data_IF_762072066206
#
_entry.id   IF_762072066206
#
_cell.length_a   1.000
_cell.length_b   1.000
_cell.length_c   1.000
_cell.angle_alpha   90.00
_cell.angle_beta   90.00
_cell.angle_gamma   90.00
#
_symmetry.space_group_name_H-M   'P 1'
#
loop_
_entity.id
_entity.type
_entity.pdbx_description
1 polymer ?
#
# COMPACT_ATOMS: atom_id res chain seq x y z
N UNK A 1 -5.43 -17.92 39.85
CA UNK A 1 -3.89 -16.70 40.54
C UNK A 1 -2.98 -16.96 38.93
N UNK A 2 -3.21 -16.09 38.08
CA UNK A 2 -2.37 -15.29 37.04
C UNK A 2 -1.00 -15.56 37.34
N UNK A 3 0.55 -16.37 37.19
CA UNK A 3 1.16 -16.23 37.59
C UNK A 3 1.74 -14.79 36.62
N UNK A 4 2.03 -13.51 37.22
CA UNK A 4 2.41 -12.46 36.79
C UNK A 4 4.05 -12.79 36.53
N UNK A 5 4.17 -13.66 35.08
CA UNK A 5 5.27 -13.14 33.86
C UNK A 5 5.76 -12.33 33.94
N UNK A 6 6.74 -11.70 34.37
CA UNK A 6 7.23 -10.30 34.18
C UNK A 6 7.38 -9.87 32.35
N UNK A 7 6.12 -9.62 31.78
CA UNK A 7 6.30 -9.01 30.75
C UNK A 7 7.52 -8.02 30.51
N UNK A 8 8.76 -8.32 30.13
CA UNK A 8 9.81 -7.60 29.80
C UNK A 8 9.16 -6.04 28.64
N UNK A 9 8.51 -5.51 29.60
CA UNK A 9 8.44 -4.13 28.83
C UNK A 9 9.17 -3.77 27.71
N UNK A 10 10.51 -3.54 28.20
CA UNK A 10 11.09 -3.36 27.50
C UNK A 10 11.74 -4.25 26.19
N UNK A 11 11.93 -5.77 26.46
CA UNK A 11 12.28 -6.56 25.32
C UNK A 11 11.08 -6.32 24.78
N UNK A 12 9.92 -6.20 24.75
CA UNK A 12 8.49 -6.44 23.65
C UNK A 12 8.56 -4.65 22.75
N UNK A 13 9.02 -3.75 23.19
CA UNK A 13 9.16 -2.70 23.32
C UNK A 13 10.59 -2.58 21.63
N UNK A 14 11.46 -3.34 22.11
CA UNK A 14 12.67 -3.52 21.13
C UNK A 14 12.16 -4.18 20.05
N UNK A 15 11.73 -5.62 20.39
CA UNK A 15 10.73 -6.49 19.03
C UNK A 15 10.01 -5.37 18.48
N UNK A 16 9.56 -4.53 18.93
CA UNK A 16 8.21 -3.70 18.01
C UNK A 16 8.86 -3.04 17.33
N UNK A 17 10.21 -2.28 17.97
CA UNK A 17 10.92 -1.24 17.15
C UNK A 17 11.91 -1.67 15.70
N UNK A 18 12.39 -2.99 16.33
CA UNK A 18 13.21 -3.93 15.29
C UNK A 18 12.26 -4.02 13.86
N UNK A 19 10.74 -4.50 14.37
CA UNK A 19 9.63 -5.21 13.32
C UNK A 19 9.89 -3.86 12.52
N UNK A 20 8.73 -2.35 13.23
CA UNK A 20 9.05 -1.86 12.37
C UNK A 20 10.00 -0.75 11.52
N UNK A 21 11.40 -1.38 11.64
CA UNK A 21 12.54 -0.80 11.16
C UNK A 21 12.47 -2.29 9.85
N UNK A 22 12.66 -3.35 10.22
CA UNK A 22 12.51 -4.40 9.17
C UNK A 22 11.20 -4.04 8.24
N UNK A 23 9.97 -3.54 8.47
CA UNK A 23 9.23 -3.08 7.21
C UNK A 23 9.19 -1.95 6.81
N UNK A 24 9.85 -1.02 7.47
CA UNK A 24 10.31 0.46 6.74
C UNK A 24 11.38 -0.08 5.71
N UNK A 25 11.87 -0.94 5.82
CA UNK A 25 12.94 -1.18 5.11
C UNK A 25 12.84 -2.07 3.61
N UNK A 26 11.15 -2.29 3.80
CA UNK A 26 11.52 -3.33 2.52
C UNK A 26 10.89 -2.62 1.45
N UNK A 27 11.55 -3.58 0.15
CA UNK A 27 11.03 -2.42 -1.12
C UNK A 27 10.05 -1.96 -1.32
N UNK A 28 8.95 -3.00 -1.42
CA UNK A 28 7.76 -2.33 -1.67
C UNK A 28 6.70 -1.44 -0.55
N UNK A 29 7.66 -1.34 0.59
CA UNK A 29 7.33 -0.08 1.16
C UNK A 29 7.75 1.13 1.20
N UNK A 30 9.12 1.23 0.57
CA UNK A 30 9.76 2.21 0.17
C UNK A 30 9.52 2.85 -1.23
N UNK A 31 9.09 1.60 -1.85
CA UNK A 31 8.06 2.28 -3.56
C UNK A 31 6.92 2.52 -3.54
N UNK A 32 6.40 2.59 -2.23
CA UNK A 32 4.65 3.11 -2.00
C UNK A 32 5.29 4.21 -1.58
N UNK A 33 5.72 4.74 -0.84
CA UNK A 33 6.14 5.89 -0.02
C UNK A 33 7.07 6.87 -1.48
N UNK A 34 7.53 6.53 -2.26
CA UNK A 34 7.70 6.93 -3.32
C UNK A 34 6.25 7.44 -4.09
N UNK A 35 6.01 6.33 -4.47
CA UNK A 35 4.67 6.76 -5.63
C UNK A 35 3.74 7.81 -4.86
N UNK A 36 3.39 7.49 -3.42
CA UNK A 36 3.05 8.52 -2.36
C UNK A 36 3.07 9.98 -2.30
N UNK A 37 4.97 10.47 -2.48
CA UNK A 37 5.29 11.48 -2.50
C UNK A 37 5.29 12.15 -4.15
N UNK A 38 4.96 11.48 -4.81
CA UNK A 38 4.81 11.82 -6.37
C UNK A 38 3.29 11.71 -6.41
N UNK A 39 2.08 11.26 -5.61
CA UNK A 39 0.59 11.48 -6.20
C UNK A 39 0.45 12.62 -5.30
N UNK A 40 1.51 13.00 -3.81
CA UNK A 40 0.67 13.77 -3.26
C UNK A 40 0.99 15.29 -4.03
N UNK A 41 2.46 15.61 -4.67
CA UNK A 41 3.27 16.13 -5.62
C UNK A 41 2.09 16.81 -6.67
N UNK A 42 1.47 15.38 -7.21
CA UNK A 42 0.73 16.04 -8.03
C UNK A 42 -0.42 16.32 -7.77
N UNK A 43 -1.01 15.96 -6.72
CA UNK A 43 -2.50 16.78 -6.15
C UNK A 43 -2.25 17.74 -6.03
N UNK A 44 -1.04 18.24 -5.68
CA UNK A 44 -0.86 19.62 -5.08
C UNK A 44 -0.99 20.92 -6.28
N UNK A 45 -0.76 20.57 -7.27
CA UNK A 45 -0.04 21.11 -8.19
C UNK A 45 -1.50 21.09 -9.13
N UNK A 46 -2.48 20.44 -9.75
CA UNK A 46 -3.30 19.92 -9.67
C UNK A 46 -4.50 21.46 -9.50
N UNK A 47 -5.20 22.42 -10.02
CA UNK A 47 -5.93 23.57 -9.73
C UNK A 47 -7.76 23.18 -9.09
N UNK A 48 -8.16 23.33 -7.91
CA UNK A 48 -9.21 23.44 -7.80
C UNK A 48 -10.19 23.82 -8.23
N UNK A 49 -10.78 22.88 -10.01
CA UNK A 49 -12.18 23.41 -10.62
C UNK A 49 -13.03 22.28 -10.08
N UNK A 50 -14.39 22.31 -10.84
CA UNK A 50 -15.01 21.79 -10.37
C UNK A 50 -15.32 20.36 -10.83
N UNK A 51 -14.67 20.15 -12.22
CA UNK A 51 -14.52 18.65 -12.35
C UNK A 51 -13.40 18.24 -12.25
N UNK A 52 -12.36 18.39 -11.53
CA UNK A 52 -11.37 17.84 -10.91
C UNK A 52 -11.65 17.58 -9.29
N UNK A 53 -12.26 18.60 -8.28
CA UNK A 53 -12.25 18.25 -7.34
C UNK A 53 -12.90 16.84 -7.16
N UNK A 54 -13.46 15.87 -7.67
CA UNK A 54 -14.11 14.42 -7.37
C UNK A 54 -13.22 14.05 -7.51
N UNK A 55 -12.06 13.88 -8.18
CA UNK A 55 -10.74 13.17 -8.32
C UNK A 55 -9.87 13.25 -7.82
N UNK A 56 -9.38 13.69 -6.80
CA UNK A 56 -8.47 14.67 -6.36
C UNK A 56 -8.59 13.31 -4.46
N UNK A 57 -9.52 13.69 -4.11
CA UNK A 57 -10.08 12.49 -2.87
C UNK A 57 -10.28 11.09 -3.17
N UNK A 58 -10.15 10.65 -4.19
CA UNK A 58 -10.33 9.24 -4.68
C UNK A 58 -8.78 8.74 -4.43
N UNK A 59 -8.16 9.87 -5.52
CA UNK A 59 -6.54 9.23 -5.77
C UNK A 59 -5.42 9.68 -4.69
N UNK A 60 -6.16 10.39 -3.47
CA UNK A 60 -5.83 10.21 -2.35
C UNK A 60 -6.42 9.30 -1.39
N UNK A 61 -7.25 8.96 -1.54
CA UNK A 61 -7.96 7.72 -0.84
C UNK A 61 -7.34 6.42 -1.10
N UNK A 62 -6.64 6.21 -2.54
CA UNK A 62 -6.45 5.13 -3.72
C UNK A 62 -4.99 4.65 -2.56
N UNK A 63 -4.12 6.47 -2.81
CA UNK A 63 -2.56 6.04 -2.45
C UNK A 63 -2.28 6.09 -0.66
N UNK A 64 -3.00 6.28 -0.16
CA UNK A 64 -3.50 6.02 1.46
C UNK A 64 -3.67 4.90 2.03
N UNK A 65 -4.58 3.93 1.18
CA UNK A 65 -5.08 2.73 1.77
C UNK A 65 -3.86 1.85 1.02
N UNK A 66 -2.84 1.67 -0.21
CA UNK A 66 -1.90 1.01 -0.82
C UNK A 66 -0.61 1.16 0.78
N UNK A 67 -0.36 2.39 1.31
CA UNK A 67 0.64 2.15 1.98
C UNK A 67 0.04 1.74 3.33
N UNK A 68 -1.35 2.11 4.21
CA UNK A 68 -2.10 1.94 5.00
C UNK A 68 -2.07 -0.35 5.05
N UNK A 69 -2.10 -0.57 3.67
CA UNK A 69 -2.19 -2.18 3.45
C UNK A 69 -0.88 -3.02 3.76
N UNK A 70 0.32 -2.31 2.84
CA UNK A 70 1.59 -2.88 3.15
C UNK A 70 1.74 -3.25 4.51
N UNK A 71 1.53 -2.12 5.09
CA UNK A 71 1.85 -2.10 6.75
C UNK A 71 0.66 -3.28 7.69
N UNK A 72 -0.87 -3.28 7.20
CA UNK A 72 -1.30 -4.77 7.69
C UNK A 72 -1.21 -6.12 7.33
N UNK A 73 -0.35 -6.05 5.85
CA UNK A 73 0.28 -7.17 5.96
C UNK A 73 1.61 -7.71 6.06
N UNK A 74 2.14 -6.73 7.06
CA UNK A 74 3.41 -6.89 7.37
C UNK A 74 2.89 -7.09 9.01
N UNK A 75 2.24 -6.68 9.82
CA UNK A 75 1.34 -6.25 11.12
C UNK A 75 1.53 -8.14 11.18
N UNK A 76 1.58 -9.49 10.96
CA UNK A 76 1.39 -10.65 11.12
C UNK A 76 1.70 -11.75 9.94
N UNK A 77 2.00 -12.89 10.60
CA UNK A 77 2.59 -13.62 9.41
C UNK A 77 1.41 -14.76 8.69
N UNK A 78 0.12 -14.20 8.76
CA UNK A 78 -1.11 -14.94 8.42
C UNK A 78 -1.12 -14.75 6.86
N UNK A 79 -1.13 -16.16 5.94
CA UNK A 79 -1.03 -16.25 5.06
C UNK A 79 -2.48 -15.53 3.85
N UNK A 80 -3.57 -15.68 4.60
CA UNK A 80 -4.83 -15.56 4.01
C UNK A 80 -4.91 -13.69 4.61
N UNK A 81 -4.59 -13.48 5.38
CA UNK A 81 -4.55 -11.90 5.75
C UNK A 81 -3.64 -10.97 4.68
N UNK A 82 -1.96 -11.69 4.55
CA UNK A 82 -1.30 -10.74 3.53
C UNK A 82 -1.85 -10.73 2.30
N UNK A 83 -2.41 -12.06 2.06
CA UNK A 83 -3.43 -12.38 0.57
C UNK A 83 -4.09 -11.35 0.45
N UNK A 84 -5.50 -10.64 1.04
CA UNK A 84 -6.08 -10.11 1.24
C UNK A 84 -5.87 -8.74 1.26
N UNK A 85 -4.94 -8.36 2.17
CA UNK A 85 -4.08 -7.00 1.80
C UNK A 85 -3.58 -6.57 0.43
N UNK A 86 -3.16 -7.79 0.30
CA UNK A 86 -2.32 -7.71 -1.74
C UNK A 86 -3.46 -7.59 -2.34
N UNK A 87 -4.73 -7.88 -2.39
CA UNK A 87 -5.72 -7.97 -3.46
C UNK A 87 -6.33 -6.60 -3.16
N UNK A 88 -6.39 -6.03 -1.87
CA UNK A 88 -6.64 -4.68 -1.95
C UNK A 88 -5.62 -3.69 -2.51
N UNK A 89 -4.56 -4.09 -1.94
CA UNK A 89 -3.38 -2.96 -2.40
C UNK A 89 -3.63 -3.04 -4.45
N UNK A 90 -4.10 -4.05 -4.77
CA UNK A 90 -3.70 -4.16 -6.28
C UNK A 90 -5.00 -3.78 -6.97
N UNK A 91 -5.89 -3.89 -6.32
CA UNK A 91 -7.27 -2.84 -6.78
C UNK A 91 -7.55 -1.21 -6.53
N UNK A 92 -6.17 -0.70 -5.67
CA UNK A 92 -6.36 0.69 -5.76
C UNK A 92 -5.44 1.02 -6.36
N UNK A 93 -4.36 0.52 -6.79
CA UNK A 93 -2.67 0.79 -7.60
C UNK A 93 -3.88 0.54 -9.11
N UNK A 94 -4.98 -0.31 -9.00
CA UNK A 94 -5.57 -0.27 -10.45
C UNK A 94 -6.14 1.05 -10.87
N UNK A 95 -6.62 1.42 -9.95
CA UNK A 95 -7.35 3.05 -9.71
C UNK A 95 -6.99 3.83 -9.84
N UNK A 96 -5.47 3.92 -9.51
CA UNK A 96 -4.68 4.68 -9.65
C UNK A 96 -4.44 5.15 -11.14
N UNK A 97 -3.89 4.17 -11.92
CA UNK A 97 -3.74 4.08 -13.47
C UNK A 97 -4.99 4.46 -13.74
N UNK A 98 -5.96 4.14 -13.97
CA UNK A 98 -7.22 4.65 -14.31
C UNK A 98 -7.07 6.03 -13.71
N UNK A 99 -7.38 6.54 -13.23
CA UNK A 99 -7.45 8.39 -12.57
C UNK A 99 -6.61 8.67 -13.65
N UNK A 100 -4.99 7.98 -13.34
CA UNK A 100 -3.94 8.99 -14.54
C UNK A 100 -4.81 9.29 -15.50
N UNK A 101 -5.87 8.21 -16.50
CA UNK A 101 -6.18 7.94 -17.88
C UNK A 101 -7.28 9.21 -18.16
N UNK A 102 -7.90 9.32 -16.58
CA UNK A 102 -9.26 10.30 -16.59
C UNK A 102 -8.84 11.88 -16.69
N UNK A 103 -7.66 11.97 -15.82
CA UNK A 103 -7.11 13.22 -15.84
C UNK A 103 -6.49 13.63 -17.38
N UNK A 104 -5.36 12.68 -17.82
CA UNK A 104 -4.81 13.08 -19.64
C UNK A 104 -6.26 13.11 -20.40
N UNK A 105 -7.45 12.57 -20.32
CA UNK A 105 -8.87 12.85 -21.28
C UNK A 105 -9.78 13.41 -21.03
N UNK A 106 -9.42 14.17 -19.49
CA UNK A 106 -9.57 15.55 -19.49
C UNK A 106 -8.66 16.57 -19.69
N UNK A 107 -7.80 16.86 -19.81
CA UNK A 107 -6.80 17.51 -20.59
C UNK A 107 -6.80 18.11 -18.88
N UNK A 108 -6.48 17.37 -17.92
CA UNK A 108 -6.40 18.28 -16.68
C UNK A 108 -4.79 17.32 -15.97
N UNK A 109 -3.74 18.51 -15.22
CA UNK A 109 -2.89 18.51 -15.26
C UNK A 109 -1.93 18.01 -15.88
N UNK A 110 -0.63 18.25 -15.21
CA UNK A 110 0.63 18.06 -16.07
C UNK A 110 0.89 16.69 -16.76
N UNK A 111 0.99 16.80 -18.21
CA UNK A 111 1.31 15.67 -18.66
C UNK A 111 2.59 14.67 -18.14
N UNK A 112 4.11 15.52 -17.83
CA UNK A 112 5.38 14.75 -16.93
C UNK A 112 4.42 13.89 -15.82
N UNK A 113 3.51 14.70 -14.94
CA UNK A 113 3.51 14.13 -13.80
C UNK A 113 2.54 12.90 -13.76
N UNK A 114 1.71 13.13 -15.32
CA UNK A 114 1.09 11.77 -15.52
C UNK A 114 1.42 10.77 -16.20
N UNK A 115 2.71 10.93 -16.72
CA UNK A 115 3.16 9.53 -17.45
C UNK A 115 4.39 9.63 -15.54
N UNK A 116 4.81 10.28 -15.08
CA UNK A 116 5.63 10.04 -14.04
C UNK A 116 4.98 9.01 -13.15
N UNK A 117 3.69 9.22 -12.95
CA UNK A 117 2.89 8.42 -11.53
C UNK A 117 2.82 6.72 -12.42
N UNK A 118 2.35 7.04 -13.36
CA UNK A 118 2.30 5.44 -14.85
C UNK A 118 3.67 5.02 -14.55
N UNK A 119 4.28 4.94 -14.77
CA UNK A 119 5.73 4.69 -14.57
C UNK A 119 5.72 3.83 -13.38
N UNK A 120 5.67 4.35 -12.13
CA UNK A 120 5.80 4.52 -11.18
C UNK A 120 5.15 3.46 -11.02
N UNK A 121 3.86 3.61 -10.66
CA UNK A 121 2.75 2.47 -10.88
C UNK A 121 3.28 0.88 -11.20
N UNK A 122 4.16 0.91 -12.50
CA UNK A 122 4.44 -0.19 -13.16
C UNK A 122 5.66 -0.60 -12.40
N UNK A 123 6.51 0.35 -11.85
CA UNK A 123 7.52 -0.47 -11.35
C UNK A 123 7.42 -0.92 -9.89
N UNK A 124 5.74 -0.23 -9.36
CA UNK A 124 5.84 -0.57 -7.84
C UNK A 124 4.54 -1.91 -8.38
N UNK A 125 4.11 -2.42 -9.45
CA UNK A 125 3.98 -3.65 -9.70
C UNK A 125 5.36 -5.03 -9.73
N UNK A 126 5.46 -4.06 -9.95
CA UNK A 126 6.91 -5.40 -10.32
C UNK A 126 7.74 -5.63 -8.91
N UNK A 127 7.86 -4.82 -8.15
CA UNK A 127 8.14 -5.04 -6.56
C UNK A 127 7.59 -5.72 -5.68
N UNK A 128 6.16 -5.57 -6.25
CA UNK A 128 4.78 -6.09 -5.60
C UNK A 128 4.39 -7.74 -5.61
N UNK A 129 5.15 -8.04 -7.16
CA UNK A 129 4.97 -9.19 -7.58
C UNK A 129 5.71 -9.88 -6.84
N UNK A 130 6.80 -9.41 -6.47
CA UNK A 130 8.52 -10.28 -5.96
C UNK A 130 7.73 -10.16 -3.98
N UNK A 131 6.96 -8.88 -3.49
CA UNK A 131 6.66 -9.39 -2.09
C UNK A 131 5.48 -10.04 -2.50
N UNK A 132 4.57 -10.17 -3.16
CA UNK A 132 3.67 -11.35 -2.93
C UNK A 132 4.78 -12.91 -2.92
N UNK A 133 5.15 -12.86 -3.63
CA UNK A 133 5.99 -13.84 -3.67
C UNK A 133 6.52 -14.61 -2.55
N UNK A 134 7.01 -13.12 -1.21
CA UNK A 134 7.33 -14.05 -0.02
C UNK A 134 6.36 -14.89 1.08
N UNK A 135 5.06 -14.65 0.47
CA UNK A 135 4.13 -15.19 1.51
C UNK A 135 4.06 -16.51 1.26
N UNK A 136 4.39 -17.11 2.72
CA UNK A 136 4.15 -18.52 2.76
C UNK A 136 3.21 -19.26 3.46
N UNK A 137 2.29 -20.06 2.51
CA UNK A 137 1.33 -20.69 2.98
C UNK A 137 0.86 -21.39 4.08
N UNK A 138 1.86 -21.86 5.39
CA UNK A 138 2.26 -23.01 6.12
C UNK A 138 1.52 -22.43 6.96
N UNK A 139 1.37 -21.19 7.51
CA UNK A 139 1.30 -20.66 8.77
C UNK A 139 -0.13 -19.89 8.17
N UNK A 140 -1.30 -20.47 8.41
CA UNK A 140 -2.43 -20.20 8.13
C UNK A 140 -3.91 -20.97 9.21
N UNK A 141 -5.09 -19.86 9.15
CA UNK A 141 -5.78 -20.52 9.70
C UNK A 141 -6.84 -20.48 8.78
N UNK A 142 -8.05 -21.79 8.95
CA UNK A 142 -8.90 -21.64 7.42
C UNK A 142 -9.78 -20.86 7.04
N UNK A 143 -9.31 -20.57 6.08
CA UNK A 143 -10.46 -19.08 5.04
C UNK A 143 -11.77 -19.42 5.20
N UNK A 144 -12.67 -18.88 6.45
CA UNK A 144 -14.14 -19.35 5.96
C UNK A 144 -14.52 -18.85 4.57
N UNK A 145 -14.18 -17.69 4.06
CA UNK A 145 -14.60 -17.89 2.81
C UNK A 145 -14.34 -18.50 1.17
N UNK A 146 -13.08 -19.33 1.78
CA UNK A 146 -12.52 -19.95 0.72
C UNK A 146 -11.90 -19.79 0.08
N UNK A 147 -11.16 -18.25 -0.58
CA UNK A 147 -10.52 -18.09 -1.60
C UNK A 147 -9.30 -18.08 -1.22
N UNK A 148 -8.46 -18.82 0.31
CA UNK A 148 -7.06 -18.59 0.57
C UNK A 148 -6.55 -19.90 0.40
N UNK A 149 -7.74 -20.57 1.10
CA UNK A 149 -7.50 -22.42 1.11
C UNK A 149 -6.68 -23.26 0.44
#
# INVERSE_FOLDING_TARGET
MFDDEDFDDEELERERKEEKERVKNLPIVKKAEDLMNTVLAFLESVDDNEDDVELKPYLFEDISVINAKIHGAEAGDLFSIRMENAVIIKVHALNIRNIMHTYEMMGIGNPDYLELIRNEIEEFRKVFVDWVATFQRNDDFPDEWGLFN
#
